data_IF_219018335790
#
_entry.id   IF_219018335790
#
_cell.length_a   1.000
_cell.length_b   1.000
_cell.length_c   1.000
_cell.angle_alpha   90.00
_cell.angle_beta   90.00
_cell.angle_gamma   90.00
#
_symmetry.space_group_name_H-M   'P 1'
#
loop_
_entity.id
_entity.type
_entity.pdbx_description
1 polymer ?
#
# COMPACT_ATOMS: atom_id res chain seq x y z
N UNK A 1 -15.52 12.96 18.03
CA UNK A 1 -15.85 12.07 16.68
C UNK A 1 -16.49 12.43 15.56
N UNK A 2 -18.04 12.68 15.55
CA UNK A 2 -18.67 12.90 14.43
C UNK A 2 -18.31 14.09 13.28
N UNK A 3 -17.72 15.31 14.10
CA UNK A 3 -17.05 16.68 13.57
C UNK A 3 -16.08 16.51 12.99
N UNK A 4 -15.22 16.20 13.83
CA UNK A 4 -13.73 15.39 13.20
C UNK A 4 -14.05 14.38 11.90
N UNK A 5 -14.56 13.35 11.92
CA UNK A 5 -14.82 12.65 10.85
C UNK A 5 -15.30 13.77 9.41
N UNK A 6 -16.37 14.32 9.74
CA UNK A 6 -16.94 14.94 8.52
C UNK A 6 -15.91 16.31 8.04
N UNK A 7 -14.62 16.80 8.97
CA UNK A 7 -13.69 17.70 8.76
C UNK A 7 -12.61 16.89 8.05
N UNK A 8 -12.70 15.30 8.01
CA UNK A 8 -11.63 14.78 7.53
C UNK A 8 -11.89 14.44 6.28
N UNK A 9 -13.05 13.92 6.46
CA UNK A 9 -14.11 13.40 4.88
C UNK A 9 -14.43 15.72 3.66
N UNK A 10 -14.11 16.33 4.33
CA UNK A 10 -14.57 17.02 3.69
C UNK A 10 -13.14 18.25 2.87
N UNK A 11 -12.11 17.76 3.91
CA UNK A 11 -10.68 18.11 3.88
C UNK A 11 -10.34 16.87 2.67
N UNK A 12 -10.54 15.51 2.63
CA UNK A 12 -9.94 14.32 1.43
C UNK A 12 -10.72 14.99 0.43
N UNK A 13 -11.99 15.54 0.36
CA UNK A 13 -12.40 15.44 -0.63
C UNK A 13 -11.84 16.96 -1.53
N UNK A 14 -11.98 18.06 -0.61
CA UNK A 14 -11.44 18.89 -0.94
C UNK A 14 -9.96 18.93 -1.77
N UNK A 15 -9.05 18.25 -0.84
CA UNK A 15 -7.68 17.79 -0.87
C UNK A 15 -7.53 16.74 -2.37
N UNK A 16 -8.06 16.07 -2.47
CA UNK A 16 -8.03 15.23 -4.09
C UNK A 16 -9.18 15.79 -4.80
N UNK A 17 -9.49 17.07 -4.80
CA UNK A 17 -10.15 17.99 -5.84
C UNK A 17 -8.62 18.42 -6.18
N UNK A 18 -7.98 19.24 -5.23
CA UNK A 18 -6.70 19.35 -5.99
C UNK A 18 -5.53 19.19 -6.34
N UNK A 19 -5.77 17.47 -5.59
CA UNK A 19 -4.37 16.71 -6.45
C UNK A 19 -4.88 16.07 -7.70
N UNK A 20 -6.28 15.85 -8.05
CA UNK A 20 -6.48 15.51 -9.29
C UNK A 20 -6.73 16.74 -10.40
N UNK A 21 -5.63 18.02 -9.77
CA UNK A 21 -5.83 18.80 -11.01
C UNK A 21 -5.02 19.98 -10.77
N UNK A 22 -3.72 19.97 -11.60
CA UNK A 22 -2.51 20.58 -11.61
C UNK A 22 -1.78 21.22 -10.18
N UNK A 23 -0.39 21.63 -10.54
CA UNK A 23 0.83 20.84 -11.00
C UNK A 23 2.07 20.43 -10.14
N UNK A 24 3.20 20.68 -9.86
CA UNK A 24 3.57 19.35 -11.37
C UNK A 24 5.44 20.14 -10.45
N UNK A 25 5.90 19.40 -9.29
CA UNK A 25 7.25 19.10 -9.20
C UNK A 25 8.42 19.20 -10.12
N UNK A 26 10.20 19.58 -10.40
CA UNK A 26 10.40 19.09 -11.29
C UNK A 26 11.24 17.46 -11.26
N UNK A 27 10.77 16.41 -11.71
CA UNK A 27 10.84 15.44 -11.73
C UNK A 27 11.54 14.50 -12.94
N UNK A 28 13.02 14.73 -12.60
CA UNK A 28 13.66 14.39 -13.32
C UNK A 28 13.92 12.97 -13.63
N UNK A 29 13.10 12.04 -13.50
CA UNK A 29 13.33 10.95 -13.24
C UNK A 29 12.04 9.70 -13.93
N UNK A 30 11.40 10.86 -14.23
CA UNK A 30 10.39 10.65 -15.29
C UNK A 30 10.54 10.66 -16.81
N UNK A 31 11.28 10.13 -17.28
CA UNK A 31 11.68 10.09 -18.87
C UNK A 31 9.74 9.33 -19.28
N UNK A 32 8.88 9.88 -19.17
CA UNK A 32 7.78 10.08 -19.75
C UNK A 32 7.94 10.41 -21.57
N UNK A 33 7.86 10.12 -22.54
CA UNK A 33 7.44 10.39 -23.77
C UNK A 33 6.91 11.85 -24.26
N UNK A 34 6.83 12.54 -23.01
CA UNK A 34 5.52 14.16 -23.21
C UNK A 34 6.72 14.92 -23.28
N UNK A 35 7.86 15.30 -23.03
CA UNK A 35 8.89 16.26 -22.55
C UNK A 35 8.73 17.77 -23.32
N UNK A 36 7.41 17.39 -24.41
CA UNK A 36 7.30 18.87 -25.25
C UNK A 36 6.24 19.69 -24.77
N UNK A 37 5.63 19.32 -23.79
CA UNK A 37 4.32 19.62 -23.40
C UNK A 37 4.03 20.53 -22.36
N UNK A 38 5.42 20.54 -21.21
CA UNK A 38 5.37 21.15 -19.98
C UNK A 38 6.09 22.07 -19.60
N UNK A 39 6.03 23.37 -20.95
CA UNK A 39 7.17 24.47 -20.34
C UNK A 39 6.37 25.74 -19.79
N UNK A 40 5.26 25.65 -19.20
CA UNK A 40 4.56 27.02 -18.79
C UNK A 40 3.61 26.69 -17.49
N UNK A 41 4.32 26.27 -16.44
CA UNK A 41 3.70 26.26 -15.14
C UNK A 41 4.69 26.01 -13.71
N UNK A 42 4.51 26.51 -12.98
CA UNK A 42 5.71 26.58 -11.58
C UNK A 42 4.37 26.48 -10.47
N UNK A 43 4.90 25.48 -9.83
CA UNK A 43 4.08 25.18 -8.68
C UNK A 43 4.88 24.33 -7.47
N UNK A 44 5.28 25.14 -6.64
CA UNK A 44 6.61 24.72 -5.75
C UNK A 44 6.08 24.29 -4.62
N UNK A 45 5.31 24.63 -3.80
CA UNK A 45 4.79 23.82 -2.55
C UNK A 45 3.63 23.27 -1.85
N UNK A 46 2.41 22.64 -2.55
CA UNK A 46 1.52 22.05 -1.98
C UNK A 46 1.76 20.44 -1.71
N UNK A 47 2.51 19.83 -2.34
CA UNK A 47 2.63 18.15 -2.99
C UNK A 47 3.33 17.94 -1.33
N UNK A 48 4.49 18.32 -0.61
CA UNK A 48 5.03 17.76 1.01
C UNK A 48 3.72 18.00 1.67
N UNK A 49 2.96 18.63 1.51
CA UNK A 49 1.83 19.34 2.95
C UNK A 49 0.71 17.91 2.85
N UNK A 50 0.44 17.74 1.52
CA UNK A 50 -0.47 16.73 1.35
C UNK A 50 0.19 14.96 1.74
N UNK A 51 1.86 14.78 1.92
CA UNK A 51 2.82 13.93 2.26
C UNK A 51 2.03 13.50 3.62
N UNK A 52 2.48 15.03 4.80
CA UNK A 52 2.51 15.21 6.06
C UNK A 52 1.30 14.82 6.68
N UNK A 53 0.19 15.51 5.88
CA UNK A 53 -1.34 14.91 6.38
C UNK A 53 -2.06 13.98 6.38
N UNK A 54 -1.33 13.32 4.86
CA UNK A 54 -1.87 11.83 4.90
C UNK A 54 -0.97 11.01 5.64
N UNK A 55 0.28 11.27 6.32
CA UNK A 55 1.05 10.50 7.21
C UNK A 55 0.58 10.38 8.34
N UNK A 56 0.26 11.57 9.44
CA UNK A 56 -0.32 11.78 10.18
C UNK A 56 -1.87 11.29 10.42
N UNK A 57 -2.47 10.76 9.35
CA UNK A 57 -4.00 10.77 9.32
C UNK A 57 -3.81 9.45 9.37
N UNK A 58 -3.09 8.66 8.36
CA UNK A 58 -2.87 7.38 8.55
C UNK A 58 -2.40 6.78 9.43
N UNK A 59 -0.76 7.03 10.23
CA UNK A 59 -0.40 6.77 11.21
C UNK A 59 -1.29 6.47 12.55
N UNK A 60 -2.45 7.67 12.62
CA UNK A 60 -3.18 7.48 13.49
C UNK A 60 -4.02 6.76 13.63
N UNK A 61 -5.05 6.31 12.10
CA UNK A 61 -6.04 5.33 12.12
C UNK A 61 -5.33 4.15 12.33
N UNK A 62 -4.32 4.25 11.48
CA UNK A 62 -3.26 2.53 11.84
C UNK A 62 -3.02 2.13 13.40
N UNK A 63 -2.33 3.21 14.24
CA UNK A 63 -2.27 2.70 15.64
C UNK A 63 -3.31 2.30 16.14
N UNK A 64 -4.89 2.95 15.69
CA UNK A 64 -6.09 3.17 16.38
C UNK A 64 -6.80 1.62 16.36
N UNK A 65 -6.90 1.19 15.37
CA UNK A 65 -7.06 -0.02 14.30
C UNK A 65 -6.45 -1.00 15.11
N UNK A 66 -5.34 -0.93 15.47
CA UNK A 66 -3.68 -2.49 15.38
C UNK A 66 -4.78 -2.59 16.94
N UNK A 67 -4.61 -1.48 17.78
CA UNK A 67 -5.08 -1.18 19.27
C UNK A 67 -5.88 -2.20 19.35
N UNK A 68 -7.14 -1.53 18.61
CA UNK A 68 -8.74 -2.30 18.58
C UNK A 68 -8.37 -4.05 18.21
N UNK A 69 -7.60 -3.87 17.52
CA UNK A 69 -7.76 -5.36 16.95
C UNK A 69 -7.23 -6.46 17.97
N UNK A 70 -5.67 -5.84 18.25
CA UNK A 70 -5.19 -6.62 19.36
C UNK A 70 -5.68 -6.64 21.00
N UNK A 71 -6.73 -5.65 20.94
CA UNK A 71 -7.06 -5.42 22.22
C UNK A 71 -6.47 -4.99 23.43
N UNK A 72 -5.40 -4.00 22.61
CA UNK A 72 -4.11 -3.31 23.61
C UNK A 72 -4.51 -2.52 23.73
N UNK A 73 -3.68 -1.21 24.94
CA UNK A 73 -4.31 -0.10 25.22
C UNK A 73 -2.69 0.46 25.03
N UNK A 74 -2.19 1.20 24.22
CA UNK A 74 -0.99 2.58 24.14
C UNK A 74 -0.05 1.28 23.86
N UNK A 75 -0.14 0.35 23.05
CA UNK A 75 1.11 -0.67 22.28
C UNK A 75 1.62 0.21 20.76
N UNK A 76 2.60 1.03 20.80
CA UNK A 76 2.82 1.68 19.39
C UNK A 76 3.79 0.86 18.52
N UNK A 77 3.87 -0.32 18.84
CA UNK A 77 4.52 -1.51 18.35
C UNK A 77 4.78 -1.64 17.00
N UNK A 78 3.48 -2.18 16.48
CA UNK A 78 2.81 -1.79 14.66
C UNK A 78 3.38 -0.56 14.36
N UNK A 79 2.79 0.75 14.71
CA UNK A 79 3.25 1.83 13.86
C UNK A 79 4.99 2.18 14.18
N UNK A 80 5.19 1.37 14.87
CA UNK A 80 7.02 1.46 14.78
C UNK A 80 7.77 1.05 13.70
N UNK A 81 7.49 -0.04 13.67
CA UNK A 81 7.38 -1.07 12.50
C UNK A 81 6.74 -0.41 11.44
N UNK A 82 6.14 0.14 11.19
CA UNK A 82 6.06 0.98 10.02
C UNK A 82 6.61 1.98 9.78
N UNK A 83 6.62 2.98 10.50
CA UNK A 83 7.27 4.14 10.69
C UNK A 83 8.70 3.91 10.25
N UNK A 84 9.23 3.00 11.13
CA UNK A 84 11.01 2.58 10.62
C UNK A 84 11.13 1.67 9.31
N UNK A 85 9.75 1.28 8.71
CA UNK A 85 10.05 0.34 7.59
C UNK A 85 11.08 0.64 6.36
N UNK A 86 12.18 0.12 5.96
CA UNK A 86 13.10 0.54 4.77
C UNK A 86 12.63 1.13 3.61
N UNK A 87 11.44 0.75 3.37
CA UNK A 87 10.49 2.23 2.06
C UNK A 87 9.73 2.70 3.16
N UNK A 88 9.99 3.61 4.28
CA UNK A 88 8.69 3.92 4.86
C UNK A 88 8.95 5.98 4.52
N UNK A 89 10.10 6.49 3.99
CA UNK A 89 10.35 7.56 3.81
C UNK A 89 9.44 7.50 2.40
N UNK A 90 8.89 6.72 1.41
CA UNK A 90 7.54 7.24 0.63
C UNK A 90 6.84 7.50 1.43
N UNK A 91 6.33 7.63 2.75
CA UNK A 91 5.72 8.12 2.78
C UNK A 91 5.66 9.76 3.13
N UNK A 92 6.92 10.50 2.86
CA UNK A 92 6.98 11.76 3.10
C UNK A 92 7.59 12.32 2.03
N UNK A 93 7.71 11.30 0.84
CA UNK A 93 7.76 12.35 -0.41
C UNK A 93 6.50 12.39 -1.39
N UNK A 94 7.06 12.97 -2.62
CA UNK A 94 5.76 13.20 -3.68
C UNK A 94 5.06 12.51 -4.40
N UNK A 95 4.45 11.20 -3.26
CA UNK A 95 3.90 9.93 -4.19
C UNK A 95 2.41 9.46 -3.17
N UNK A 96 1.77 8.80 -3.59
CA UNK A 96 0.36 8.08 -3.09
C UNK A 96 0.22 7.52 -1.75
N UNK A 97 1.53 6.90 -1.75
CA UNK A 97 1.47 6.14 -0.02
C UNK A 97 1.24 7.06 0.93
N UNK A 98 1.20 8.12 1.17
CA UNK A 98 0.66 8.75 2.27
C UNK A 98 -0.81 8.45 2.72
N UNK A 99 -1.19 9.03 1.38
CA UNK A 99 -2.69 8.96 1.01
C UNK A 99 -3.17 7.86 0.97
N UNK A 100 -2.44 6.93 0.71
CA UNK A 100 -3.64 5.67 0.83
C UNK A 100 -3.01 5.43 2.08
N UNK A 101 -2.44 5.48 2.68
CA UNK A 101 -2.11 5.11 4.56
C UNK A 101 -3.52 5.82 5.25
N UNK A 102 -3.65 7.24 4.99
CA UNK A 102 -4.82 7.49 5.53
C UNK A 102 -5.77 6.78 4.96
N UNK A 103 -6.30 6.78 4.03
CA UNK A 103 -7.24 6.35 2.94
C UNK A 103 -7.50 4.70 3.43
N UNK A 104 -7.11 4.26 3.47
CA UNK A 104 -7.11 2.92 3.84
C UNK A 104 -7.06 2.45 5.50
N UNK A 105 -6.15 3.38 6.45
CA UNK A 105 -6.58 2.90 7.31
C UNK A 105 -7.69 3.44 7.90
N UNK A 106 -8.28 4.28 7.23
CA UNK A 106 -9.85 4.94 7.92
C UNK A 106 -10.78 4.12 7.53
N UNK A 107 -10.52 3.53 5.86
CA UNK A 107 -11.53 2.32 5.61
C UNK A 107 -11.71 1.17 6.74
N UNK A 108 -10.31 0.28 6.96
CA UNK A 108 -10.33 -0.24 7.96
C UNK A 108 -11.41 -0.09 9.46
N UNK A 109 -10.94 1.21 9.62
CA UNK A 109 -11.28 1.62 11.31
C UNK A 109 -12.72 1.41 11.09
N UNK A 110 -13.38 1.93 9.77
CA UNK A 110 -15.04 2.18 9.85
C UNK A 110 -15.52 0.51 9.63
N UNK A 111 -14.54 -0.57 8.65
CA UNK A 111 -14.83 -1.51 8.57
C UNK A 111 -15.12 -2.45 9.88
N UNK A 112 -14.04 -2.22 10.68
CA UNK A 112 -14.13 -3.06 11.70
C UNK A 112 -14.89 -2.77 12.70
N UNK A 113 -15.39 -1.22 12.67
CA UNK A 113 -16.38 -0.78 13.56
C UNK A 113 -17.19 -0.62 12.92
N UNK A 114 -17.86 -1.57 12.04
CA UNK A 114 -19.13 -2.16 11.15
C UNK A 114 -20.05 -0.85 10.97
N UNK A 115 -19.39 0.17 10.78
CA UNK A 115 -20.11 1.73 10.51
C UNK A 115 -19.70 1.69 8.81
N UNK A 116 -20.83 1.03 7.72
CA UNK A 116 -20.28 0.62 6.49
C UNK A 116 -20.52 2.08 5.21
N UNK A 117 -21.52 2.43 5.96
CA UNK A 117 -21.55 3.87 4.78
C UNK A 117 -20.15 4.71 4.55
N UNK A 118 -19.62 5.38 5.98
CA UNK A 118 -18.38 5.68 5.60
C UNK A 118 -17.15 4.91 5.01
N UNK A 119 -17.15 3.60 5.49
CA UNK A 119 -16.00 2.56 5.20
C UNK A 119 -16.17 2.49 3.65
N UNK A 120 -17.54 2.42 3.18
CA UNK A 120 -17.28 2.84 1.62
C UNK A 120 -16.91 4.12 1.08
N UNK A 121 -16.96 5.11 1.43
CA UNK A 121 -16.45 6.53 0.68
C UNK A 121 -14.74 5.97 1.08
N UNK A 122 -14.07 5.49 1.74
CA UNK A 122 -12.83 5.42 2.15
C UNK A 122 -12.47 4.49 1.23
N UNK A 123 -13.27 3.09 0.92
CA UNK A 123 -12.73 2.07 -0.13
C UNK A 123 -12.67 2.60 -1.18
N UNK A 124 -13.66 3.47 -1.60
CA UNK A 124 -13.67 4.20 -2.76
C UNK A 124 -11.95 4.82 -2.94
N UNK A 125 -12.11 5.77 -2.08
CA UNK A 125 -11.37 7.05 -2.05
C UNK A 125 -9.66 5.68 -2.11
N UNK A 126 -9.39 4.98 -1.56
CA UNK A 126 -8.14 4.21 -1.15
C UNK A 126 -7.80 3.64 -2.77
N UNK A 127 -9.12 2.74 -3.50
CA UNK A 127 -8.67 2.14 -4.90
C UNK A 127 -8.83 3.14 -5.79
N UNK A 128 -8.97 4.56 -5.59
CA UNK A 128 -8.70 5.79 -6.42
C UNK A 128 -7.01 5.90 -6.37
N UNK A 129 -6.49 6.02 -5.12
CA UNK A 129 -5.19 6.30 -5.00
C UNK A 129 -4.29 5.19 -4.96
N UNK A 130 -4.58 3.97 -5.28
CA UNK A 130 -3.78 3.02 -5.74
C UNK A 130 -4.69 1.14 -5.83
N UNK A 131 -4.02 0.96 -6.64
CA UNK A 131 -4.67 -0.61 -7.31
C UNK A 131 -4.81 -1.81 -6.38
N UNK A 132 -4.07 -1.95 -5.18
CA UNK A 132 -4.37 -2.43 -3.84
C UNK A 132 -5.18 -2.18 -3.28
N UNK A 133 -5.90 -0.90 -3.41
CA UNK A 133 -7.02 -0.64 -2.85
C UNK A 133 -8.20 -1.17 -2.95
N UNK A 134 -8.48 -1.72 -4.08
CA UNK A 134 -9.64 -2.83 -4.52
C UNK A 134 -9.88 -3.99 -3.58
N UNK A 135 -8.43 -4.67 -2.94
CA UNK A 135 -8.73 -5.78 -1.98
C UNK A 135 -9.24 -5.68 -1.23
N UNK A 136 -9.16 -3.94 -0.15
CA UNK A 136 -9.99 -3.74 0.59
C UNK A 136 -11.40 -4.28 0.64
N UNK A 137 -12.14 -5.09 -0.28
CA UNK A 137 -13.36 -5.86 -0.43
C UNK A 137 -13.03 -7.04 1.04
N UNK A 138 -11.85 -7.85 0.92
CA UNK A 138 -11.85 -8.37 1.68
C UNK A 138 -12.27 -8.38 3.39
N UNK A 139 -11.45 -7.55 4.05
CA UNK A 139 -12.00 -7.63 5.04
C UNK A 139 -13.58 -6.63 5.26
N UNK A 140 -13.76 -5.87 4.00
CA UNK A 140 -15.05 -5.54 3.89
C UNK A 140 -16.07 -6.60 4.24
N UNK A 141 -16.35 -7.02 3.48
CA UNK A 141 -17.07 -7.72 2.85
C UNK A 141 -17.05 -9.50 3.93
N UNK A 142 -16.04 -9.52 4.86
CA UNK A 142 -15.15 -10.35 6.27
C UNK A 142 -16.24 -9.44 6.92
N UNK A 143 -16.26 -8.81 7.58
CA UNK A 143 -17.03 -7.70 8.74
C UNK A 143 -18.32 -7.29 8.21
N UNK A 144 -19.07 -8.02 7.06
CA UNK A 144 -20.46 -7.33 6.39
C UNK A 144 -20.76 -9.42 6.98
N UNK A 145 -20.61 -9.86 6.72
CA UNK A 145 -20.73 -11.33 6.97
C UNK A 145 -20.60 -11.81 8.65
N UNK A 146 -19.61 -11.04 9.70
CA UNK A 146 -19.46 -11.52 10.97
C UNK A 146 -20.81 -10.67 11.80
N UNK A 147 -21.26 -9.35 10.59
CA UNK A 147 -22.62 -8.70 10.76
C UNK A 147 -23.88 -8.97 11.51
N UNK A 148 -24.15 -9.99 12.74
CA UNK A 148 -25.34 -10.33 13.13
C UNK A 148 -26.68 -9.16 13.24
N UNK A 149 -26.74 -7.88 12.73
CA UNK A 149 -27.69 -6.95 12.63
C UNK A 149 -27.50 -6.04 11.00
N UNK A 150 -28.75 -5.80 10.59
CA UNK A 150 -28.54 -4.65 9.54
C UNK A 150 -29.23 -5.27 8.10
N UNK A 151 -29.31 -4.96 7.13
CA UNK A 151 -29.49 -5.19 5.42
C UNK A 151 -28.81 -6.00 4.95
N UNK A 152 -28.37 -7.11 5.60
CA UNK A 152 -27.22 -7.77 4.37
C UNK A 152 -26.61 -7.82 3.08
N UNK A 153 -27.77 -7.89 2.15
CA UNK A 153 -28.00 -7.72 1.00
C UNK A 153 -27.69 -5.81 0.79
N UNK A 154 -28.00 -4.90 1.37
CA UNK A 154 -27.22 -3.58 1.18
C UNK A 154 -26.22 -3.49 1.62
N UNK A 155 -25.58 -4.34 2.54
CA UNK A 155 -24.25 -4.24 2.95
C UNK A 155 -23.42 -4.62 2.06
N UNK A 156 -23.87 -6.13 1.88
CA UNK A 156 -23.20 -6.48 0.85
C UNK A 156 -22.96 -5.52 -0.46
N UNK A 157 -23.84 -4.87 -0.94
CA UNK A 157 -23.70 -3.70 -2.03
C UNK A 157 -22.62 -2.65 -1.64
N UNK A 158 -23.00 -2.02 -0.49
CA UNK A 158 -22.14 -1.67 0.06
C UNK A 158 -20.62 -2.05 0.23
N UNK A 159 -20.04 -3.53 0.47
CA UNK A 159 -19.03 -3.44 0.44
C UNK A 159 -18.12 -3.38 -1.06
N UNK A 160 -18.60 -3.90 -2.07
CA UNK A 160 -18.13 -3.65 -3.16
C UNK A 160 -17.99 -2.19 -3.75
N UNK A 161 -17.78 -1.80 -2.74
CA UNK A 161 -17.42 0.01 -3.69
C UNK A 161 -15.84 -0.09 -3.48
N UNK A 162 -15.05 -0.57 -3.49
CA UNK A 162 -13.89 -0.84 -3.97
C UNK A 162 -13.77 -0.84 -5.50
N UNK A 163 -14.85 -1.55 -6.25
CA UNK A 163 -15.02 -1.71 -7.41
C UNK A 163 -15.44 -0.32 -7.96
N UNK A 164 -16.02 1.08 -7.54
CA UNK A 164 -16.37 1.68 -7.97
C UNK A 164 -15.15 2.86 -8.55
N UNK A 165 -14.12 2.76 -7.23
CA UNK A 165 -13.25 3.66 -7.23
C UNK A 165 -11.95 3.36 -7.91
N UNK A 166 -12.12 1.91 -8.33
CA UNK A 166 -11.29 0.78 -9.52
C UNK A 166 -12.06 1.59 -11.21
N UNK A 167 -13.37 1.77 -11.01
CA UNK A 167 -14.09 2.03 -12.44
C UNK A 167 -13.91 3.50 -12.40
N UNK A 168 -13.86 4.22 -11.79
CA UNK A 168 -13.74 5.29 -11.85
C UNK A 168 -12.66 6.10 -12.58
N UNK A 169 -10.89 5.29 -11.71
CA UNK A 169 -10.38 5.66 -12.34
C UNK A 169 -9.91 5.02 -13.97
N UNK A 170 -10.36 4.14 -14.21
CA UNK A 170 -10.58 3.14 -15.76
C UNK A 170 -11.28 4.06 -16.37
N UNK A 171 -12.60 4.79 -16.06
CA UNK A 171 -13.37 5.47 -16.83
C UNK A 171 -13.06 6.49 -17.05
N UNK A 172 -11.77 7.53 -15.92
CA UNK A 172 -10.39 8.48 -15.92
C UNK A 172 -9.46 8.28 -17.79
N UNK A 173 -8.69 6.97 -17.33
CA UNK A 173 -7.64 6.92 -18.25
C UNK A 173 -8.51 6.61 -19.33
N UNK A 174 -9.61 6.07 -19.84
CA UNK A 174 -10.63 5.89 -20.82
C UNK A 174 -10.37 7.22 -21.92
N UNK A 175 -10.67 8.38 -21.17
CA UNK A 175 -10.79 9.22 -21.56
C UNK A 175 -9.32 10.20 -22.04
N UNK A 176 -8.47 10.01 -21.28
CA UNK A 176 -7.13 10.22 -21.48
C UNK A 176 -6.41 9.72 -22.45
N UNK A 177 -6.52 8.04 -22.49
CA UNK A 177 -5.54 7.54 -23.77
C UNK A 177 -6.24 6.74 -24.58
N UNK A 178 -7.57 6.95 -24.47
CA UNK A 178 -8.27 5.51 -24.86
C UNK A 178 -8.61 4.07 -24.33
N UNK A 179 -7.84 3.97 -23.74
CA UNK A 179 -7.40 2.60 -22.86
C UNK A 179 -7.72 2.64 -20.93
N UNK A 180 -9.12 2.09 -20.96
CA UNK A 180 -9.56 1.31 -19.23
C UNK A 180 -8.67 0.76 -18.52
N UNK A 181 -7.62 0.24 -19.17
CA UNK A 181 -6.82 -0.43 -18.18
C UNK A 181 -4.92 -0.33 -18.59
N UNK A 182 -5.47 1.11 -19.11
CA UNK A 182 -3.75 2.08 -19.44
C UNK A 182 -2.64 1.02 -18.69
N UNK A 183 -3.25 1.28 -17.15
CA UNK A 183 -2.34 1.00 -15.91
C UNK A 183 -1.76 -0.29 -15.81
N UNK A 184 -2.29 -1.18 -16.49
CA UNK A 184 -1.54 -2.56 -16.57
C UNK A 184 -0.69 -2.74 -18.18
N UNK A 185 -1.25 -2.03 -19.39
CA UNK A 185 -0.86 -2.09 -20.78
C UNK A 185 0.45 -1.07 -20.64
N UNK A 186 0.47 0.00 -19.73
CA UNK A 186 1.89 0.96 -19.70
C UNK A 186 3.04 0.08 -18.71
N UNK A 187 2.79 -1.08 -18.32
CA UNK A 187 3.69 -1.89 -17.50
C UNK A 187 5.15 -1.88 -17.93
N UNK A 188 5.11 -2.56 -19.36
CA UNK A 188 6.63 -2.48 -19.99
C UNK A 188 7.15 -1.42 -20.34
N UNK A 189 6.39 -0.24 -20.30
CA UNK A 189 7.10 1.17 -20.31
C UNK A 189 8.09 1.60 -18.79
N UNK A 190 7.80 0.81 -18.17
CA UNK A 190 8.38 1.36 -16.89
C UNK A 190 9.35 0.26 -16.49
N UNK A 191 10.24 -0.42 -17.79
CA UNK A 191 11.04 -1.30 -17.59
C UNK A 191 11.52 -2.29 -16.66
N UNK A 192 12.33 -2.89 -15.97
CA UNK A 192 12.69 -3.95 -14.78
C UNK A 192 12.16 -5.33 -15.87
N UNK A 193 12.06 -5.33 -16.73
CA UNK A 193 11.42 -6.52 -17.49
C UNK A 193 10.20 -7.03 -17.10
N UNK A 194 9.35 -5.48 -17.19
CA UNK A 194 7.51 -5.86 -16.65
C UNK A 194 6.83 -6.08 -17.81
N UNK A 195 6.24 -7.53 -17.65
CA UNK A 195 5.33 -7.55 -19.02
C UNK A 195 3.83 -7.15 -18.40
N UNK A 196 3.12 -6.56 -19.74
CA UNK A 196 1.67 -6.23 -19.82
C UNK A 196 0.90 -7.59 -20.85
N UNK A 197 1.82 -8.10 -21.17
CA UNK A 197 0.93 -9.32 -21.75
C UNK A 197 0.63 -10.65 -21.51
N UNK A 198 0.19 -11.01 -21.22
CA UNK A 198 -0.55 -12.64 -20.95
C UNK A 198 -0.18 -13.19 -19.53
N UNK A 199 0.06 -14.03 -18.92
CA UNK A 199 0.03 -14.68 -17.26
C UNK A 199 1.51 -15.28 -16.93
N UNK A 200 1.61 -14.46 -15.53
CA UNK A 200 2.71 -14.03 -15.21
C UNK A 200 2.53 -15.00 -13.92
N UNK A 201 3.23 -16.41 -13.35
CA UNK A 201 3.22 -16.94 -12.20
C UNK A 201 4.02 -16.75 -11.28
N UNK A 202 3.99 -17.17 -9.95
CA UNK A 202 4.87 -16.63 -9.08
C UNK A 202 6.28 -17.91 -9.36
N UNK A 203 6.35 -18.57 -9.68
CA UNK A 203 7.63 -19.54 -9.75
C UNK A 203 8.60 -19.40 -10.65
N UNK A 204 7.73 -17.91 -11.65
CA UNK A 204 8.89 -17.55 -12.81
C UNK A 204 9.74 -16.80 -12.53
N UNK A 205 9.05 -15.83 -11.43
CA UNK A 205 9.48 -14.46 -10.91
C UNK A 205 10.65 -14.92 -9.82
N UNK A 206 10.49 -15.96 -8.90
CA UNK A 206 11.12 -16.39 -8.38
C UNK A 206 12.66 -17.21 -9.20
N UNK A 207 11.92 -17.39 -10.20
CA UNK A 207 13.36 -18.25 -11.14
C UNK A 207 14.20 -17.35 -11.87
N UNK A 208 13.67 -15.90 -11.99
CA UNK A 208 14.09 -15.25 -12.47
C UNK A 208 14.99 -13.94 -11.83
N UNK A 209 14.56 -13.98 -10.59
CA UNK A 209 15.79 -13.56 -9.48
C UNK A 209 16.86 -14.35 -8.99
N UNK A 210 16.02 -15.56 -9.08
CA UNK A 210 17.78 -16.85 -8.46
C UNK A 210 18.56 -16.84 -9.38
N UNK A 211 17.72 -16.58 -11.13
CA UNK A 211 19.11 -16.49 -12.44
C UNK A 211 19.99 -14.72 -12.06
N UNK A 212 19.06 -13.88 -11.58
CA UNK A 212 19.56 -13.04 -11.25
C UNK A 212 20.74 -13.08 -10.42
N UNK A 213 20.42 -13.05 -9.02
CA UNK A 213 21.50 -13.48 -7.86
C UNK A 213 22.54 -14.50 -8.14
N UNK A 214 22.36 -15.21 -9.26
CA UNK A 214 23.45 -16.61 -9.67
C UNK A 214 24.28 -15.98 -10.92
N UNK A 215 24.37 -15.32 -11.99
CA UNK A 215 24.57 -14.52 -13.19
C UNK A 215 24.86 -12.69 -13.32
N UNK A 216 24.40 -12.78 -12.38
CA UNK A 216 24.69 -10.58 -12.55
C UNK A 216 25.86 -10.61 -12.09
N UNK A 217 26.72 -9.03 -12.35
CA UNK A 217 27.69 -8.89 -11.42
C UNK A 217 27.53 -7.97 -10.23
N UNK A 218 27.89 -8.04 -9.19
CA UNK A 218 27.81 -7.27 -7.92
C UNK A 218 27.74 -5.88 -7.79
N UNK A 219 27.36 -5.36 -8.85
CA UNK A 219 26.63 -3.98 -8.82
C UNK A 219 25.18 -3.85 -8.05
N UNK A 220 25.24 -2.42 -7.55
CA UNK A 220 23.91 -2.00 -7.84
C UNK A 220 22.85 -2.41 -7.60
N UNK A 221 21.99 -2.66 -8.89
CA UNK A 221 20.92 -3.35 -9.47
C UNK A 221 21.19 -5.15 -8.26
N UNK A 222 22.58 -5.43 -9.01
CA UNK A 222 22.25 -6.82 -8.04
C UNK A 222 21.92 -6.52 -6.44
N UNK A 223 22.40 -5.67 -5.68
CA UNK A 223 21.97 -5.10 -4.24
C UNK A 223 20.52 -5.19 -4.40
N UNK A 224 19.87 -4.59 -5.05
CA UNK A 224 18.35 -3.91 -5.18
C UNK A 224 17.37 -5.51 -5.60
N UNK A 225 18.22 -6.28 -6.41
CA UNK A 225 17.06 -6.83 -6.80
C UNK A 225 17.63 -8.20 -5.38
N UNK A 226 18.71 -8.39 -4.60
CA UNK A 226 18.62 -9.48 -3.54
C UNK A 226 17.91 -8.40 -2.23
N UNK A 227 17.52 -7.42 -2.51
CA UNK A 227 16.47 -6.22 -1.29
C UNK A 227 14.88 -6.61 -2.02
N UNK A 228 14.73 -6.93 -2.76
CA UNK A 228 13.12 -7.21 -2.94
C UNK A 228 12.44 -8.40 -3.14
N UNK A 229 13.83 -9.05 -3.36
CA UNK A 229 13.39 -10.77 -3.24
C UNK A 229 13.52 -11.45 -1.52
N UNK A 230 14.35 -10.43 -0.89
CA UNK A 230 14.64 -10.69 0.79
C UNK A 230 13.61 -10.53 1.11
N UNK A 231 12.82 -8.69 0.90
CA UNK A 231 11.80 -8.17 1.39
C UNK A 231 10.41 -9.06 1.21
N UNK A 232 10.15 -9.53 -0.16
CA UNK A 232 9.60 -10.46 -0.23
C UNK A 232 9.01 -11.65 0.25
N UNK A 233 10.27 -12.40 0.31
CA UNK A 233 10.20 -13.37 1.20
C UNK A 233 10.07 -13.47 2.86
N UNK A 234 10.84 -12.30 3.51
CA UNK A 234 10.49 -12.26 4.47
C UNK A 234 8.96 -11.90 4.79
N UNK A 235 8.38 -11.07 3.88
CA UNK A 235 6.56 -10.46 4.36
C UNK A 235 5.91 -11.57 3.79
N UNK A 236 6.24 -12.25 2.74
CA UNK A 236 5.46 -13.39 2.01
C UNK A 236 5.38 -14.28 3.47
N UNK A 237 6.29 -14.88 3.98
CA UNK A 237 6.95 -15.86 4.68
C UNK A 237 5.83 -15.57 6.25
N UNK A 238 6.02 -14.55 6.89
CA UNK A 238 5.54 -13.73 7.78
C UNK A 238 3.56 -14.01 7.84
N UNK A 239 3.39 -13.70 6.44
CA UNK A 239 1.95 -13.32 5.95
C UNK A 239 1.29 -15.26 5.97
N UNK A 240 2.18 -15.78 5.48
CA UNK A 240 1.16 -17.36 5.15
C UNK A 240 1.81 -17.98 6.84
N UNK A 241 2.51 -18.18 7.29
CA UNK A 241 2.89 -18.06 8.36
C UNK A 241 1.85 -18.19 9.84
N UNK A 242 0.82 -16.67 9.72
CA UNK A 242 0.11 -16.24 10.26
C UNK A 242 -1.15 -16.93 9.74
N UNK A 243 -1.57 -16.82 8.50
CA UNK A 243 -2.51 -17.79 7.88
C UNK A 243 -2.46 -19.02 8.45
N UNK A 244 -1.20 -19.64 8.56
CA UNK A 244 -1.42 -21.25 8.98
C UNK A 244 -1.46 -21.32 10.34
N UNK A 245 -1.42 -20.49 11.60
CA UNK A 245 -1.81 -20.00 12.76
C UNK A 245 -3.19 -19.96 12.60
N UNK A 246 -3.82 -18.55 11.83
CA UNK A 246 -5.19 -18.43 11.88
C UNK A 246 -6.02 -20.13 11.44
N UNK A 247 -5.99 -20.89 10.60
CA UNK A 247 -6.26 -21.96 10.45
C UNK A 247 -6.52 -23.00 11.29
N UNK A 248 -5.05 -23.25 11.96
CA UNK A 248 -4.57 -24.35 13.00
C UNK A 248 -5.27 -23.75 14.41
N UNK A 249 -5.84 -22.81 14.50
CA UNK A 249 -6.65 -22.35 15.86
C UNK A 249 -8.06 -22.12 15.48
N UNK A 250 -8.52 -22.06 13.97
CA UNK A 250 -9.79 -21.27 13.71
C UNK A 250 -10.33 -20.34 14.06
N UNK A 251 -9.24 -19.74 13.72
CA UNK A 251 -9.29 -17.86 14.39
C UNK A 251 -9.38 -17.17 13.14
N UNK A 252 -10.85 -17.06 12.89
CA UNK A 252 -11.24 -16.75 11.48
C UNK A 252 -12.07 -15.18 12.12
N UNK A 253 -11.24 -14.36 12.69
CA UNK A 253 -11.33 -13.13 13.36
C UNK A 253 -10.97 -12.19 12.12
N UNK A 254 -11.64 -10.48 11.82
CA UNK A 254 -10.92 -9.35 11.33
C UNK A 254 -9.67 -9.37 11.27
N UNK A 255 -8.41 -10.05 11.87
CA UNK A 255 -7.36 -9.84 11.52
C UNK A 255 -7.12 -10.98 10.63
N UNK A 256 -7.52 -12.49 10.20
CA UNK A 256 -7.46 -13.27 9.02
C UNK A 256 -7.80 -12.36 7.87
N UNK A 257 -8.45 -11.74 7.63
CA UNK A 257 -9.16 -10.56 6.59
C UNK A 257 -8.06 -9.91 6.58
N UNK A 258 -7.62 -9.12 7.37
CA UNK A 258 -6.62 -8.50 7.12
C UNK A 258 -5.18 -8.87 6.44
N UNK A 259 -5.11 -9.58 6.97
CA UNK A 259 -3.58 -10.61 6.61
C UNK A 259 -4.17 -11.40 5.39
N UNK A 260 -5.55 -11.67 5.13
CA UNK A 260 -5.31 -11.94 3.46
C UNK A 260 -5.51 -10.68 2.24
N UNK A 261 -5.73 -9.60 2.80
CA UNK A 261 -5.77 -8.17 2.25
C UNK A 261 -4.27 -8.09 1.89
N UNK A 262 -3.68 -8.35 3.08
CA UNK A 262 -2.11 -7.70 2.89
C UNK A 262 -1.30 -8.84 1.89
N UNK A 263 -1.75 -10.16 1.85
CA UNK A 263 -1.55 -10.59 1.23
C UNK A 263 -1.92 -10.59 -0.51
N UNK A 264 -3.39 -10.18 -0.77
CA UNK A 264 -3.30 -10.08 -1.84
C UNK A 264 -2.58 -8.75 -2.44
N UNK A 265 -2.64 -7.88 -1.59
CA UNK A 265 -1.52 -6.69 -1.94
C UNK A 265 -0.12 -6.57 -2.36
N UNK A 266 0.78 -7.75 -1.62
CA UNK A 266 1.81 -7.90 -2.23
C UNK A 266 1.79 -9.25 -3.67
N UNK A 267 0.98 -9.67 -3.77
CA UNK A 267 0.76 -10.76 -4.91
C UNK A 267 0.70 -9.69 -6.12
N UNK A 268 0.00 -8.58 -6.19
CA UNK A 268 -0.40 -7.44 -7.25
C UNK A 268 0.65 -7.31 -8.22
N UNK A 269 1.74 -7.03 -7.83
CA UNK A 269 3.16 -5.94 -8.32
C UNK A 269 3.43 -7.44 -9.40
N UNK A 270 3.76 -8.77 -8.68
CA UNK A 270 4.28 -10.24 -8.95
C UNK A 270 4.13 -10.32 -10.55
N UNK A 271 2.60 -10.16 -10.48
CA UNK A 271 1.94 -10.55 -11.89
C UNK A 271 2.21 -9.59 -13.03
N UNK A 272 2.65 -8.85 -12.88
CA UNK A 272 3.84 -8.21 -13.64
C UNK A 272 5.38 -8.53 -14.11
N UNK A 273 5.56 -9.77 -13.73
CA UNK A 273 6.88 -10.59 -13.81
C UNK A 273 7.65 -10.31 -13.10
N UNK A 274 8.14 -9.04 -12.25
CA UNK A 274 8.91 -8.85 -11.02
C UNK A 274 8.80 -8.41 -10.11
N UNK A 275 9.46 -8.54 -9.19
CA UNK A 275 9.91 -8.02 -7.50
C UNK A 275 10.01 -6.79 -7.28
N UNK A 276 10.33 -5.93 -8.37
CA UNK A 276 10.13 -4.46 -9.03
C UNK A 276 9.44 -3.83 -8.19
N UNK A 277 9.78 -2.78 -7.23
CA UNK A 277 9.14 -2.10 -6.02
C UNK A 277 8.58 -2.85 -5.03
N UNK A 278 8.71 -3.93 -4.65
CA UNK A 278 7.96 -4.77 -3.85
C UNK A 278 8.51 -3.71 -2.43
N UNK A 279 9.63 -4.07 -1.81
CA UNK A 279 9.59 -2.89 -1.03
C UNK A 279 8.52 -1.61 -0.24
N UNK A 280 8.41 -1.02 -1.64
CA UNK A 280 7.78 -0.19 -1.51
C UNK A 280 6.18 -0.84 -1.10
N UNK A 281 5.92 -1.60 -1.87
CA UNK A 281 4.53 -2.02 -2.05
C UNK A 281 4.12 -2.94 -0.64
N UNK A 282 5.13 -3.48 0.34
CA UNK A 282 4.93 -3.88 1.64
C UNK A 282 4.90 -3.11 2.81
N UNK A 283 4.36 -1.97 2.36
CA UNK A 283 4.40 -0.91 3.19
C UNK A 283 2.88 -0.98 3.52
N UNK A 284 1.85 -1.50 2.69
CA UNK A 284 0.40 -1.40 2.95
C UNK A 284 0.36 -2.90 3.36
N UNK A 285 1.19 -3.85 3.71
CA UNK A 285 0.87 -5.00 4.09
C UNK A 285 0.73 -5.05 5.38
N UNK A 286 -0.55 -4.42 5.87
CA UNK A 286 -0.82 -4.04 7.33
C UNK A 286 -0.69 -5.43 8.70
N UNK A 287 -0.94 -7.09 8.12
CA UNK A 287 -0.71 -7.46 8.30
C UNK A 287 0.48 -8.26 8.90
N UNK A 288 1.43 -7.57 8.43
CA UNK A 288 2.90 -8.18 8.75
C UNK A 288 3.48 -7.06 10.00
N UNK A 289 3.18 -5.86 9.90
CA UNK A 289 3.18 -5.54 11.24
C UNK A 289 2.77 -5.27 12.45
N UNK A 290 1.45 -5.82 12.04
CA UNK A 290 0.90 -6.29 13.01
C UNK A 290 1.31 -7.69 13.96
N UNK A 291 1.91 -8.92 12.65
CA UNK A 291 2.24 -9.90 13.42
C UNK A 291 3.82 -9.34 13.82
N UNK A 292 4.67 -8.93 13.74
CA UNK A 292 5.90 -8.15 14.22
C UNK A 292 5.56 -7.73 15.53
N UNK A 293 4.35 -6.75 15.48
CA UNK A 293 3.67 -6.05 17.12
C UNK A 293 3.47 -7.45 18.07
N UNK A 294 3.27 -8.45 17.79
CA UNK A 294 2.84 -9.66 18.43
C UNK A 294 3.97 -10.91 18.94
N UNK A 295 5.51 -10.45 18.45
CA UNK A 295 6.53 -10.97 19.36
C UNK A 295 6.65 -10.73 20.53
N UNK A 296 7.08 -11.70 21.34
CA UNK A 296 7.12 -11.86 22.75
C UNK A 296 8.33 -11.17 23.25
N UNK A 297 9.78 -11.08 22.97
CA UNK A 297 10.87 -11.01 22.94
C UNK A 297 11.35 -9.37 22.83
N UNK A 298 11.36 -8.16 23.70
CA UNK A 298 11.50 -6.96 23.57
C UNK A 298 12.77 -6.55 22.62
N UNK A 299 13.80 -7.37 22.91
CA UNK A 299 15.50 -7.10 22.73
C UNK A 299 15.10 -7.46 21.00
N UNK A 300 14.43 -8.37 20.63
CA UNK A 300 14.29 -9.09 19.28
C UNK A 300 13.27 -8.03 18.07
N UNK A 301 12.34 -7.64 19.09
CA UNK A 301 11.57 -6.33 18.49
C UNK A 301 12.78 -4.77 17.80
N UNK A 302 13.41 -4.75 19.00
CA UNK A 302 14.31 -3.27 18.97
C UNK A 302 15.23 -3.84 17.89
N UNK A 303 15.83 -5.16 17.79
CA UNK A 303 16.71 -5.19 16.62
C UNK A 303 16.39 -5.08 15.52
N UNK A 304 15.14 -5.51 15.46
CA UNK A 304 14.02 -5.76 13.94
C UNK A 304 14.14 -4.26 13.31
N UNK A 305 13.37 -3.61 14.41
CA UNK A 305 13.46 -2.18 14.11
C UNK A 305 14.65 -1.21 13.88
N UNK A 306 15.55 -1.22 14.17
CA UNK A 306 17.52 -0.65 14.19
C UNK A 306 17.20 -0.90 12.96
N UNK A 307 17.34 -2.80 12.22
CA UNK A 307 17.51 -3.33 11.06
C UNK A 307 16.65 -2.51 10.03
N UNK A 308 15.58 -2.18 10.58
CA UNK A 308 14.55 -1.75 9.53
C UNK A 308 14.87 0.07 9.64
N UNK A 309 15.62 0.93 10.67
CA UNK A 309 15.75 1.77 10.36
C UNK A 309 17.16 2.55 9.81
N UNK A 310 18.08 1.18 9.98
CA UNK A 310 19.23 1.19 9.23
C UNK A 310 19.28 1.58 7.28
N UNK A 311 18.39 0.01 7.31
CA UNK A 311 18.02 -0.20 5.85
C UNK A 311 17.56 1.33 5.51
N UNK A 312 16.26 2.07 6.24
CA UNK A 312 15.43 3.14 5.60
C UNK A 312 16.22 4.30 5.37
N UNK A 313 17.35 4.75 6.28
CA UNK A 313 18.56 5.63 5.78
C UNK A 313 19.32 5.43 4.99
N UNK A 314 20.03 3.96 4.49
CA UNK A 314 20.65 3.59 3.64
C UNK A 314 19.95 3.49 2.20
N UNK A 315 18.23 3.55 2.07
CA UNK A 315 18.04 3.59 1.07
C UNK A 315 17.41 4.83 0.74
N UNK A 316 16.70 5.55 1.53
CA UNK A 316 16.51 7.48 1.35
C UNK A 316 17.96 8.16 0.94
N UNK A 317 18.63 7.48 1.83
CA UNK A 317 19.86 8.64 1.28
C UNK A 317 20.51 8.21 -0.38
N UNK A 318 20.19 6.81 -1.34
CA UNK A 318 20.34 6.43 -2.43
C UNK A 318 19.08 6.78 -2.92
N UNK A 319 17.80 6.95 -2.81
CA UNK A 319 16.95 7.89 -3.70
C UNK A 319 16.88 9.37 -4.13
N UNK A 320 17.40 10.17 -2.75
CA UNK A 320 17.92 11.38 -2.50
C UNK A 320 18.75 11.71 -3.79
N UNK A 321 19.95 10.78 -4.16
CA UNK A 321 20.66 10.63 -5.04
C UNK A 321 20.12 10.52 -6.68
N UNK A 322 19.15 9.88 -6.61
CA UNK A 322 18.43 9.67 -7.87
C UNK A 322 18.52 8.21 -8.22
N UNK A 323 18.95 7.41 -7.34
CA UNK A 323 19.07 5.63 -7.79
C UNK A 323 17.35 5.27 -7.42
N UNK A 324 17.34 4.75 -8.01
CA UNK A 324 15.68 3.75 -8.22
C UNK A 324 15.99 2.89 -6.87
N UNK A 325 15.64 2.54 -5.95
CA UNK A 325 15.77 1.81 -4.87
C UNK A 325 14.43 0.88 -4.62
N UNK A 326 13.40 1.52 -5.09
CA UNK A 326 11.87 0.67 -5.20
C UNK A 326 10.96 1.61 -5.39
#
# INVERSE_FOLDING_TARGET
>A
MRALFYILIIFFVVHLFIVLGINQIPIFQLDFPFKSIVEVYEPKILSPLAGFDGLIAGSYFFYRITNLILKRKNDYWSLIFLLSFPSAFFFITVYSESLFLATASLALFFIFKRNFKPAALFCILASLTKLQGFFLIIPFLFSVFEAKKGNKLFNILIALSPILGLAAYSIFLFFRTGDPLYFYHSQEAFGANRISTGFVFLPQVFFRYLKILITADLNFQYWIAFLELSVFLIVFAVLLWVLYLNFKKKDFSFEFSLNLYSLAALMLPTLTGTLSSIPRYSLIAYGFFIALSKIRNVSLKILIGLIFSILHLVLFFYFIKGYFVS
#
